data_IF_489861537803
#
_entry.id   IF_489861537803
#
_cell.length_a   1.000
_cell.length_b   1.000
_cell.length_c   1.000
_cell.angle_alpha   90.00
_cell.angle_beta   90.00
_cell.angle_gamma   90.00
#
_symmetry.space_group_name_H-M   'P 1'
#
loop_
_entity.id
_entity.type
_entity.pdbx_description
1 polymer ?
#
# COMPACT_ATOMS: atom_id res chain seq x y z
N UNK A 1 47.39 -7.55 -27.35
CA UNK A 1 46.34 -7.30 -28.43
C UNK A 1 45.03 -8.38 -27.80
N UNK A 2 45.36 -9.51 -26.99
CA UNK A 2 44.32 -10.52 -26.71
C UNK A 2 44.03 -10.12 -25.12
N UNK A 3 44.29 -9.36 -24.43
CA UNK A 3 43.21 -8.76 -23.47
C UNK A 3 42.35 -7.96 -24.27
N UNK A 4 42.64 -6.49 -25.07
CA UNK A 4 41.55 -5.91 -25.86
C UNK A 4 40.50 -6.83 -26.45
N UNK A 5 40.29 -7.85 -26.60
CA UNK A 5 39.14 -8.83 -27.70
C UNK A 5 38.53 -9.13 -26.52
N UNK A 6 39.21 -9.31 -25.01
CA UNK A 6 38.24 -10.46 -24.39
C UNK A 6 37.03 -9.19 -23.51
N UNK A 7 37.97 -8.04 -23.39
CA UNK A 7 36.79 -6.60 -22.69
C UNK A 7 35.93 -6.14 -23.84
N UNK A 8 36.03 -6.23 -24.92
CA UNK A 8 35.00 -5.67 -26.21
C UNK A 8 34.19 -6.94 -25.84
N UNK A 9 34.28 -8.44 -26.11
CA UNK A 9 33.36 -9.13 -26.14
C UNK A 9 32.60 -9.39 -24.90
N UNK A 10 32.97 -9.28 -23.33
CA UNK A 10 32.33 -9.26 -22.23
C UNK A 10 31.13 -7.85 -22.68
N UNK A 11 31.33 -6.53 -22.98
CA UNK A 11 30.89 -5.58 -22.85
C UNK A 11 29.65 -5.51 -23.64
N UNK A 12 30.04 -6.37 -24.86
CA UNK A 12 29.06 -6.62 -25.96
C UNK A 12 27.85 -7.52 -25.41
N UNK A 13 28.10 -8.56 -24.21
CA UNK A 13 27.52 -9.66 -23.99
C UNK A 13 26.65 -8.78 -22.51
N UNK A 14 27.40 -8.03 -21.98
CA UNK A 14 26.52 -7.11 -20.85
C UNK A 14 25.07 -6.75 -21.82
N UNK A 15 25.66 -5.89 -22.58
CA UNK A 15 24.51 -5.02 -23.60
C UNK A 15 23.55 -5.39 -24.08
N UNK A 16 23.44 -6.93 -24.71
CA UNK A 16 22.72 -8.25 -25.42
C UNK A 16 21.94 -8.57 -24.13
N UNK A 17 22.54 -8.63 -22.63
CA UNK A 17 22.18 -9.30 -21.53
C UNK A 17 20.62 -8.06 -20.84
N UNK A 18 20.92 -7.02 -21.01
CA UNK A 18 20.51 -5.71 -20.78
C UNK A 18 19.24 -5.56 -21.64
N UNK A 19 19.71 -5.40 -23.01
CA UNK A 19 18.17 -5.56 -23.74
C UNK A 19 17.44 -6.37 -23.77
N UNK A 20 18.21 -7.74 -23.44
CA UNK A 20 17.19 -8.98 -23.40
C UNK A 20 15.94 -8.90 -22.37
N UNK A 21 16.74 -8.48 -20.92
CA UNK A 21 16.12 -8.03 -19.47
C UNK A 21 14.80 -6.96 -20.28
N UNK A 22 15.40 -5.88 -21.10
CA UNK A 22 14.41 -4.75 -21.58
C UNK A 22 13.29 -5.11 -22.05
N UNK A 23 13.85 -5.98 -23.06
CA UNK A 23 12.12 -6.76 -24.36
C UNK A 23 11.67 -7.46 -23.07
N UNK A 24 12.18 -8.51 -22.44
CA UNK A 24 11.30 -9.21 -21.81
C UNK A 24 10.44 -8.64 -20.59
N UNK A 25 11.05 -7.86 -19.68
CA UNK A 25 10.02 -6.20 -19.36
C UNK A 25 9.08 -5.97 -20.41
N UNK A 26 9.16 -5.05 -21.14
CA UNK A 26 8.65 -4.87 -22.37
C UNK A 26 7.60 -5.77 -22.76
N UNK A 27 7.57 -6.96 -22.67
CA UNK A 27 6.67 -8.20 -23.25
C UNK A 27 5.86 -8.80 -22.00
N UNK A 28 6.64 -8.59 -20.54
CA UNK A 28 5.72 -8.32 -19.64
C UNK A 28 4.53 -7.59 -19.36
N UNK A 29 5.37 -6.35 -19.74
CA UNK A 29 3.85 -5.30 -19.46
C UNK A 29 2.73 -5.33 -20.30
N UNK A 30 3.15 -5.65 -21.54
CA UNK A 30 2.04 -5.99 -22.87
C UNK A 30 1.85 -7.05 -22.44
N UNK A 31 1.62 -8.21 -22.06
CA UNK A 31 1.17 -9.37 -21.93
C UNK A 31 0.08 -9.00 -20.75
N UNK A 32 0.35 -8.02 -19.41
CA UNK A 32 -0.08 -7.63 -18.11
C UNK A 32 -1.03 -6.56 -19.11
N UNK A 33 -1.23 -5.77 -19.93
CA UNK A 33 -2.14 -4.87 -20.70
C UNK A 33 -2.83 -5.74 -20.95
N UNK A 34 -2.73 -7.07 -22.08
CA UNK A 34 -3.40 -8.13 -22.71
C UNK A 34 -4.44 -8.41 -21.44
N UNK A 35 -4.00 -9.01 -20.33
CA UNK A 35 -4.79 -9.62 -19.08
C UNK A 35 -5.84 -8.29 -18.36
N UNK A 36 -5.07 -7.16 -18.34
CA UNK A 36 -6.11 -6.25 -17.73
C UNK A 36 -7.23 -5.99 -18.70
N UNK A 37 -7.03 -5.77 -20.38
CA UNK A 37 -7.94 -5.81 -21.14
C UNK A 37 -8.86 -7.20 -21.56
N UNK A 38 -8.23 -8.39 -21.00
CA UNK A 38 -9.21 -9.43 -21.02
C UNK A 38 -9.95 -9.42 -19.69
N UNK A 39 -9.34 -9.28 -19.03
CA UNK A 39 -10.64 -9.18 -17.30
C UNK A 39 -11.44 -7.67 -17.47
N UNK A 40 -11.36 -6.89 -18.00
CA UNK A 40 -12.19 -6.05 -18.54
C UNK A 40 -13.94 -6.48 -19.64
N UNK A 41 -13.58 -7.84 -19.83
CA UNK A 41 -14.45 -8.23 -20.62
C UNK A 41 -15.00 -8.99 -19.83
N UNK A 42 -14.61 -9.75 -18.54
CA UNK A 42 -15.36 -10.66 -17.83
C UNK A 42 -15.67 -9.65 -16.29
N UNK A 43 -16.89 -8.97 -16.98
CA UNK A 43 -17.55 -8.11 -15.71
C UNK A 43 -17.56 -8.60 -14.53
N UNK A 44 -16.57 -8.78 -13.75
CA UNK A 44 -16.24 -8.76 -12.31
C UNK A 44 -16.33 -7.27 -11.69
N UNK A 45 -17.56 -7.07 -11.22
CA UNK A 45 -18.01 -5.79 -10.60
C UNK A 45 -16.99 -4.77 -9.80
N UNK A 46 -17.00 -3.50 -10.44
CA UNK A 46 -15.97 -2.51 -10.62
C UNK A 46 -16.98 -1.56 -8.97
N UNK A 47 -16.26 -1.99 -7.89
CA UNK A 47 -16.25 -1.77 -6.75
C UNK A 47 -15.37 -1.83 -5.67
N UNK A 48 -13.99 -1.70 -6.20
CA UNK A 48 -13.29 -1.92 -5.43
C UNK A 48 -11.42 -0.87 -5.47
N UNK A 49 -12.06 -0.03 -6.05
CA UNK A 49 -10.53 1.31 -6.56
C UNK A 49 -10.89 2.66 -6.14
N UNK A 50 -11.59 3.13 -5.52
CA UNK A 50 -12.10 4.34 -5.15
C UNK A 50 -11.74 4.87 -3.80
N UNK A 51 -11.62 4.24 -2.76
CA UNK A 51 -11.73 3.94 -1.34
C UNK A 51 -10.26 4.00 -0.40
N UNK A 52 -8.78 4.22 -1.61
CA UNK A 52 -7.68 3.72 -0.72
C UNK A 52 -6.84 4.79 -0.61
N UNK A 53 -7.27 6.26 -0.80
CA UNK A 53 -6.61 7.26 -0.54
C UNK A 53 -7.35 8.25 0.53
N UNK A 54 -8.39 8.22 1.42
CA UNK A 54 -8.96 9.15 2.36
C UNK A 54 -8.18 8.28 4.09
N UNK A 55 -7.74 7.61 4.10
CA UNK A 55 -7.25 6.67 5.28
C UNK A 55 -5.99 6.41 5.59
N UNK A 56 -5.05 7.02 4.83
CA UNK A 56 -3.66 7.41 5.49
C UNK A 56 -4.06 8.39 6.31
N UNK A 57 -3.11 7.96 7.96
CA UNK A 57 -3.05 8.14 8.24
C UNK A 57 -1.17 9.24 8.71
N UNK A 58 -1.51 10.84 9.53
CA UNK A 58 -0.25 11.18 10.14
C UNK A 58 -0.60 11.72 11.17
N UNK A 59 0.05 10.72 12.47
CA UNK A 59 -0.21 10.58 14.02
C UNK A 59 1.31 11.32 14.75
N UNK A 60 0.26 12.50 15.31
CA UNK A 60 1.61 12.84 16.08
C UNK A 60 1.57 12.60 17.58
N UNK A 61 2.71 12.32 18.52
CA UNK A 61 2.68 12.06 19.86
C UNK A 61 3.20 13.02 20.11
N UNK A 62 2.25 13.80 21.04
CA UNK A 62 3.01 15.55 21.84
C UNK A 62 3.27 15.08 23.59
N UNK A 63 4.11 14.79 23.53
CA UNK A 63 4.60 15.05 25.19
C UNK A 63 4.61 15.91 25.93
N UNK A 64 4.11 15.79 26.99
CA UNK A 64 2.84 16.60 27.81
C UNK A 64 4.82 17.20 28.87
N UNK A 65 5.89 17.05 28.49
CA UNK A 65 6.88 17.31 29.14
C UNK A 65 7.82 18.80 28.07
N UNK A 66 7.11 18.62 26.73
CA UNK A 66 8.12 19.59 25.65
C UNK A 66 6.81 20.51 25.03
N UNK A 67 5.88 20.48 25.79
CA UNK A 67 4.30 21.90 25.47
C UNK A 67 5.19 23.42 25.26
N UNK A 68 6.06 23.26 25.57
CA UNK A 68 6.46 25.35 25.34
C UNK A 68 6.98 25.62 24.02
N UNK A 69 7.54 24.30 23.05
CA UNK A 69 7.60 23.94 21.26
C UNK A 69 6.39 24.03 20.77
N UNK A 70 5.41 23.06 21.04
CA UNK A 70 4.39 22.86 20.52
C UNK A 70 3.43 23.96 19.68
N UNK A 71 3.66 24.99 19.91
CA UNK A 71 3.21 26.16 18.78
C UNK A 71 4.20 26.87 17.79
N UNK A 72 5.78 26.38 18.03
CA UNK A 72 6.79 26.83 17.59
C UNK A 72 6.83 26.08 16.05
N UNK A 73 6.86 24.63 16.69
CA UNK A 73 7.21 23.28 15.60
C UNK A 73 6.38 22.64 14.87
N UNK A 74 5.02 22.78 15.93
CA UNK A 74 3.58 21.90 15.59
C UNK A 74 2.49 22.63 14.81
N UNK A 75 1.93 22.27 13.46
CA UNK A 75 0.74 22.62 12.70
C UNK A 75 -0.34 21.69 12.61
N UNK A 76 -1.18 21.65 13.57
CA UNK A 76 -2.09 20.38 13.85
C UNK A 76 -3.01 20.32 12.31
N UNK A 77 -2.64 21.24 11.22
CA UNK A 77 -3.75 20.99 10.19
C UNK A 77 -3.25 20.04 9.06
N UNK A 78 -1.46 19.53 9.59
CA UNK A 78 -0.69 18.46 8.92
C UNK A 78 -1.08 17.28 9.74
N UNK A 79 -2.08 16.61 10.68
CA UNK A 79 -1.93 15.94 10.96
C UNK A 79 -3.24 15.38 10.72
N UNK A 80 -3.86 14.29 10.51
CA UNK A 80 -5.49 13.33 10.91
C UNK A 80 -5.60 13.09 12.58
N UNK A 81 -4.31 12.64 13.71
CA UNK A 81 -4.65 12.26 14.84
C UNK A 81 -3.11 13.06 15.25
N UNK A 82 -3.81 13.31 16.75
CA UNK A 82 -2.33 13.62 17.53
C UNK A 82 -3.05 12.97 18.82
N UNK A 83 -1.76 12.14 19.59
CA UNK A 83 -1.58 11.63 21.01
C UNK A 83 -0.91 12.81 22.17
N UNK A 84 -2.04 12.85 22.98
CA UNK A 84 -1.35 13.27 24.27
C UNK A 84 -0.82 12.20 24.67
N UNK A 85 0.82 12.37 24.87
CA UNK A 85 1.57 11.80 25.53
C UNK A 85 2.33 12.28 27.41
N UNK A 86 1.76 12.35 28.51
CA UNK A 86 1.14 10.85 28.46
C UNK A 86 0.06 10.17 29.51
N UNK A 87 -0.06 9.69 29.93
CA UNK A 87 -1.49 9.67 31.40
C UNK A 87 -1.10 8.82 31.30
N UNK A 88 -1.35 7.97 32.69
CA UNK A 88 -0.58 6.40 33.35
C UNK A 88 -2.03 5.57 34.24
N UNK A 89 -1.61 4.37 34.18
CA UNK A 89 -2.53 3.73 34.71
C UNK A 89 -2.15 3.67 36.35
N UNK A 90 -2.68 3.68 37.10
CA UNK A 90 -2.37 3.32 38.67
C UNK A 90 -3.02 1.67 39.10
N UNK A 91 -1.92 1.29 40.48
CA UNK A 91 -2.19 -0.19 40.48
C UNK A 91 -3.63 -0.40 41.03
N UNK A 92 -4.43 0.62 41.21
CA UNK A 92 -6.07 0.57 41.51
C UNK A 92 -6.87 0.57 40.36
N UNK A 93 -6.42 -0.09 39.26
CA UNK A 93 -6.83 0.69 37.83
C UNK A 93 -7.33 2.04 37.67
N UNK A 94 -6.92 3.24 38.24
CA UNK A 94 -7.67 4.16 37.60
C UNK A 94 -6.42 5.03 36.93
N UNK A 95 -6.75 6.12 35.97
CA UNK A 95 -5.61 7.01 34.95
C UNK A 95 -5.53 7.93 36.18
N UNK A 96 -4.14 8.57 35.76
CA UNK A 96 -3.77 9.95 36.31
C UNK A 96 -2.84 10.52 35.42
N UNK A 97 -2.64 11.80 35.65
CA UNK A 97 -1.73 12.64 34.64
C UNK A 97 -0.07 12.12 35.39
N UNK A 98 0.74 12.54 34.24
CA UNK A 98 1.89 12.22 34.94
C UNK A 98 2.56 14.19 35.72
N UNK A 99 3.54 14.06 36.11
CA UNK A 99 3.91 15.13 36.55
C UNK A 99 4.24 16.03 35.77
N UNK A 100 4.86 16.04 34.70
CA UNK A 100 4.35 16.79 33.96
C UNK A 100 2.96 17.63 32.93
N UNK A 101 2.40 16.58 33.36
CA UNK A 101 1.18 16.72 32.35
C UNK A 101 0.00 17.43 33.53
N UNK A 102 -0.97 17.55 32.51
CA UNK A 102 -2.16 18.63 33.79
C UNK A 102 -3.49 18.45 32.54
N UNK A 103 -4.57 18.63 33.36
CA UNK A 103 -6.40 18.68 32.67
C UNK A 103 -5.91 19.48 31.74
N UNK A 104 -5.41 20.48 32.02
CA UNK A 104 -6.09 22.13 31.60
C UNK A 104 -4.94 22.45 29.84
N UNK A 105 -3.63 21.27 29.86
CA UNK A 105 -2.88 21.24 28.74
C UNK A 105 -3.34 20.26 28.07
N UNK A 106 -4.34 19.23 28.13
CA UNK A 106 -5.16 18.08 27.36
C UNK A 106 -6.48 18.99 27.06
N UNK A 107 -7.15 19.53 27.42
CA UNK A 107 -8.20 20.39 27.20
C UNK A 107 -7.34 21.42 26.13
N UNK A 108 -6.51 22.35 26.06
CA UNK A 108 -6.55 23.27 25.55
C UNK A 108 -5.86 22.70 24.04
N UNK A 109 -4.84 21.61 24.18
CA UNK A 109 -4.78 20.53 22.84
C UNK A 109 -5.94 20.29 22.00
N UNK A 110 -7.07 19.74 22.43
CA UNK A 110 -8.45 18.92 22.39
C UNK A 110 -9.03 20.12 21.68
N UNK A 111 -9.16 21.58 22.06
CA UNK A 111 -9.71 22.74 21.66
C UNK A 111 -9.10 23.33 20.14
N UNK A 112 -7.97 23.25 20.65
CA UNK A 112 -7.13 23.95 19.56
C UNK A 112 -7.05 22.64 17.83
N UNK A 113 -7.47 21.29 18.17
CA UNK A 113 -6.97 20.03 17.10
C UNK A 113 -8.55 20.00 16.66
N UNK A 114 -9.66 20.28 17.37
CA UNK A 114 -10.86 20.02 16.72
C UNK A 114 -11.08 21.14 16.09
N UNK A 115 -10.66 22.32 15.89
CA UNK A 115 -10.90 23.08 15.12
C UNK A 115 -10.14 22.98 13.68
N UNK A 116 -8.94 22.36 13.47
CA UNK A 116 -9.00 21.98 12.21
C UNK A 116 -9.45 20.51 11.88
N UNK A 117 -10.17 19.65 12.52
CA UNK A 117 -10.74 18.42 12.40
C UNK A 117 -9.91 17.19 12.68
N UNK A 118 -8.87 17.55 13.56
CA UNK A 118 -7.92 16.49 13.76
C UNK A 118 -8.17 15.78 14.85
N UNK A 119 -8.59 14.87 14.86
CA UNK A 119 -8.81 13.51 16.13
C UNK A 119 -7.45 13.88 17.08
N UNK A 120 -8.15 13.77 18.79
CA UNK A 120 -6.78 14.03 19.56
C UNK A 120 -6.98 12.72 20.85
N UNK A 121 -6.11 11.71 20.65
CA UNK A 121 -5.87 10.68 21.40
C UNK A 121 -5.30 11.57 22.80
N UNK A 122 -5.31 10.00 23.58
CA UNK A 122 -4.65 10.03 24.89
C UNK A 122 -4.07 8.53 25.20
N UNK A 123 -2.03 8.75 24.95
CA UNK A 123 -1.45 7.77 25.44
C UNK A 123 -1.42 7.39 26.71
N UNK A 124 -1.54 6.32 26.69
CA UNK A 124 -1.86 5.96 28.23
C UNK A 124 -0.34 4.90 28.68
N UNK A 125 0.22 5.18 29.06
CA UNK A 125 2.03 4.38 29.38
C UNK A 125 2.74 4.86 28.46
N UNK A 126 3.72 4.29 27.81
CA UNK A 126 5.15 4.75 27.55
C UNK A 126 6.15 3.91 27.84
N UNK A 127 7.39 4.35 27.57
CA UNK A 127 8.94 3.85 27.68
C UNK A 127 9.00 4.28 29.61
N UNK A 128 8.95 3.73 30.66
CA UNK A 128 9.34 3.95 31.69
C UNK A 128 7.85 4.52 33.08
N UNK A 129 6.53 4.49 31.79
CA UNK A 129 5.11 4.85 32.25
C UNK A 129 4.07 3.60 32.38
N UNK A 130 4.84 1.86 32.07
CA UNK A 130 4.22 0.84 31.89
C UNK A 130 3.99 0.19 33.16
N UNK A 131 4.81 0.59 34.04
CA UNK A 131 4.79 -0.36 35.73
C UNK A 131 3.24 -0.44 36.35
N UNK A 132 1.98 0.09 36.32
CA UNK A 132 1.15 -0.35 36.84
C UNK A 132 0.68 -1.14 35.71
N UNK A 133 0.78 -1.45 34.56
CA UNK A 133 -0.44 -2.25 33.33
C UNK A 133 -0.43 -3.85 33.76
N UNK A 134 0.24 -3.95 34.90
CA UNK A 134 0.36 -5.54 34.77
C UNK A 134 -1.54 -5.56 36.34
N UNK A 135 -1.19 -4.30 37.17
CA UNK A 135 -1.81 -4.61 38.22
C UNK A 135 -3.36 -3.86 37.61
N UNK A 136 -2.86 -3.10 36.73
CA UNK A 136 -4.77 -2.14 36.60
C UNK A 136 -5.17 -3.52 35.73
N UNK A 137 -4.86 -4.39 34.71
CA UNK A 137 -5.22 -5.32 33.83
C UNK A 137 -5.46 -6.34 34.66
N UNK A 138 -5.55 -6.33 35.95
CA UNK A 138 -5.68 -7.81 36.99
C UNK A 138 -7.61 -8.19 36.69
N UNK A 139 -7.62 -9.06 36.99
CA UNK A 139 -8.88 -9.37 36.93
C UNK A 139 -10.00 -8.53 37.88
N UNK A 140 -9.56 -8.15 39.03
CA UNK A 140 -9.75 -7.28 39.92
C UNK A 140 -10.26 -6.07 40.01
N UNK A 141 -9.04 -5.62 38.81
CA UNK A 141 -8.81 -3.93 38.81
C UNK A 141 -9.54 -3.07 37.35
N UNK A 142 -9.54 -4.57 36.60
CA UNK A 142 -9.48 -4.63 34.99
C UNK A 142 -10.83 -3.63 34.82
N UNK A 143 -11.94 -3.75 35.42
CA UNK A 143 -13.51 -3.21 35.31
C UNK A 143 -13.15 -1.62 36.01
N UNK A 144 -12.48 -1.10 36.88
CA UNK A 144 -12.25 -0.30 37.27
C UNK A 144 -11.12 0.93 36.29
N UNK A 145 -10.27 0.12 35.91
CA UNK A 145 -9.49 0.27 34.98
C UNK A 145 -10.51 0.57 33.27
N UNK A 146 -11.01 0.00 32.76
CA UNK A 146 -11.99 0.75 31.58
C UNK A 146 -12.74 1.62 31.90
N UNK A 147 -13.23 1.55 32.96
CA UNK A 147 -13.92 2.44 33.28
C UNK A 147 -13.23 4.40 33.47
N UNK A 148 -12.30 3.54 34.15
CA UNK A 148 -11.35 4.90 34.09
C UNK A 148 -10.79 5.75 32.74
N UNK A 149 -10.95 4.54 31.70
CA UNK A 149 -10.62 4.99 30.49
C UNK A 149 -11.64 5.57 29.68
N UNK A 150 -12.85 4.98 30.04
CA UNK A 150 -14.04 5.85 29.68
C UNK A 150 -14.22 7.10 29.91
N UNK A 151 -14.25 7.29 31.51
CA UNK A 151 -14.25 8.58 31.66
C UNK A 151 -13.79 9.65 31.47
N UNK A 152 -12.21 9.41 31.16
CA UNK A 152 -11.70 10.15 30.66
C UNK A 152 -11.72 10.42 29.24
N UNK A 153 -12.36 9.55 28.33
CA UNK A 153 -12.15 9.87 27.59
C UNK A 153 -13.75 10.81 27.11
N UNK A 154 -14.83 10.34 27.95
CA UNK A 154 -15.77 11.10 27.92
C UNK A 154 -15.71 13.13 28.83
N UNK A 155 -14.65 12.65 29.69
CA UNK A 155 -14.80 14.50 29.89
C UNK A 155 -13.92 15.11 29.30
N UNK A 156 -12.73 14.16 28.34
CA UNK A 156 -11.77 15.78 27.22
C UNK A 156 -12.21 15.45 26.57
N UNK A 157 -13.34 15.00 25.65
CA UNK A 157 -13.97 14.72 24.51
C UNK A 157 -12.71 13.70 23.49
N UNK A 158 -12.05 12.93 24.02
CA UNK A 158 -11.06 12.13 22.96
C UNK A 158 -11.81 11.46 21.71
N UNK A 159 -11.10 11.20 21.10
CA UNK A 159 -11.47 10.83 19.46
C UNK A 159 -10.58 9.18 19.50
N UNK A 160 -9.57 9.03 20.02
CA UNK A 160 -8.77 7.99 20.39
C UNK A 160 -8.24 7.35 21.61
N UNK A 161 -7.72 6.00 22.17
CA UNK A 161 -7.54 5.74 23.13
C UNK A 161 -6.15 4.58 22.63
N UNK A 162 -4.92 4.98 22.45
CA UNK A 162 -3.52 4.62 22.44
C UNK A 162 -2.96 4.12 23.50
N UNK A 163 -3.05 2.58 23.54
CA UNK A 163 -2.40 1.87 24.87
C UNK A 163 -0.66 1.11 24.55
N UNK A 164 0.07 2.27 25.03
CA UNK A 164 1.43 2.42 24.88
C UNK A 164 1.74 1.38 25.86
N UNK A 165 1.97 -0.05 26.03
CA UNK A 165 2.94 -0.94 26.91
C UNK A 165 3.75 -1.51 26.30
N UNK A 166 4.82 -0.87 27.12
CA UNK A 166 6.42 -1.07 27.29
C UNK A 166 6.86 -2.22 27.76
N UNK A 167 7.06 -3.56 27.82
CA UNK A 167 5.48 -4.06 26.99
C UNK A 167 5.46 -5.22 27.84
N UNK A 168 3.95 -5.58 27.59
CA UNK A 168 3.61 -7.28 28.22
C UNK A 168 4.51 -8.05 28.22
N UNK A 169 4.63 -8.74 29.28
CA UNK A 169 5.31 -10.41 29.31
C UNK A 169 4.78 -11.16 28.55
N UNK A 170 5.60 -12.46 28.37
CA UNK A 170 4.77 -13.51 27.75
C UNK A 170 3.47 -14.35 28.43
N UNK A 171 3.55 -14.14 29.60
CA UNK A 171 2.56 -14.63 30.60
C UNK A 171 1.25 -13.61 30.81
N UNK A 172 1.26 -12.55 30.11
CA UNK A 172 0.90 -11.20 30.24
C UNK A 172 0.02 -11.23 28.99
N UNK A 173 0.53 -11.53 27.45
CA UNK A 173 -0.34 -11.52 26.56
C UNK A 173 -1.95 -11.95 26.35
N UNK A 174 -2.30 -12.75 26.84
CA UNK A 174 -3.83 -13.25 26.86
C UNK A 174 -4.57 -11.95 27.92
N UNK A 175 -4.18 -11.70 29.11
CA UNK A 175 -4.45 -10.15 30.22
C UNK A 175 -4.67 -9.41 29.15
N UNK A 176 -3.26 -8.81 28.41
CA UNK A 176 -3.80 -7.83 27.27
C UNK A 176 -4.65 -7.93 26.24
N UNK A 177 -4.70 -9.04 25.79
CA UNK A 177 -5.65 -9.45 24.73
C UNK A 177 -7.40 -9.00 25.31
N UNK A 178 -7.48 -9.31 26.88
CA UNK A 178 -9.22 -9.27 27.16
C UNK A 178 -8.99 -7.90 27.46
N UNK A 179 -8.31 -7.16 28.00
CA UNK A 179 -8.10 -5.97 28.24
C UNK A 179 -8.82 -5.26 27.03
N UNK A 180 -8.35 -5.40 25.85
CA UNK A 180 -8.27 -4.71 24.60
C UNK A 180 -9.86 -5.29 23.96
N UNK A 181 -9.86 -5.93 23.64
CA UNK A 181 -11.13 -6.23 23.60
C UNK A 181 -12.54 -5.81 24.73
N UNK A 182 -12.10 -5.97 25.92
CA UNK A 182 -12.96 -5.04 27.22
C UNK A 182 -13.13 -3.85 26.54
N UNK A 183 -12.46 -3.19 26.41
CA UNK A 183 -12.04 -1.86 26.20
C UNK A 183 -12.87 -1.51 24.69
N UNK A 184 -12.61 -1.66 23.91
CA UNK A 184 -13.25 -1.61 22.30
C UNK A 184 -14.64 -1.89 22.57
N UNK A 185 -15.04 -3.22 23.55
CA UNK A 185 -16.41 -3.36 23.34
C UNK A 185 -17.00 -2.22 24.22
N UNK A 186 -16.36 -1.71 25.14
CA UNK A 186 -16.88 -0.47 26.57
C UNK A 186 -16.78 0.77 26.19
N UNK A 187 -15.95 0.81 25.02
CA UNK A 187 -16.18 2.95 24.38
C UNK A 187 -17.33 3.12 23.51
N UNK A 188 -17.51 4.19 23.43
CA UNK A 188 -18.17 4.23 22.49
C UNK A 188 -17.99 3.67 20.81
N UNK A 189 -18.80 3.43 19.55
CA UNK A 189 -18.59 2.96 18.28
C UNK A 189 -17.64 4.06 17.27
N UNK A 190 -17.82 5.27 17.90
CA UNK A 190 -17.10 6.48 17.59
C UNK A 190 -15.68 6.61 18.17
N UNK A 191 -15.12 6.02 19.33
CA UNK A 191 -13.75 6.32 19.72
C UNK A 191 -13.42 5.08 19.46
N UNK A 192 -12.00 5.61 18.70
CA UNK A 192 -10.86 4.67 18.71
C UNK A 192 -9.74 4.55 19.36
N UNK A 193 -9.35 2.87 19.35
CA UNK A 193 -8.29 2.38 20.03
C UNK A 193 -7.26 1.73 19.20
N UNK A 194 -5.97 2.34 19.48
CA UNK A 194 -4.86 2.21 19.10
C UNK A 194 -3.95 1.33 20.23
N UNK A 195 -2.49 0.48 19.77
CA UNK A 195 -2.14 -0.39 20.25
C UNK A 195 -0.52 0.68 19.57
N UNK A 196 0.27 0.71 20.28
CA UNK A 196 1.66 0.90 20.43
C UNK A 196 2.24 -0.28 20.08
N UNK A 197 3.59 -0.62 19.90
CA UNK A 197 4.18 -1.92 19.55
C UNK A 197 5.39 -1.34 19.01
N UNK A 198 5.86 -2.41 19.74
CA UNK A 198 7.81 -2.05 19.19
C UNK A 198 8.20 -2.26 17.80
N UNK A 199 9.45 -2.10 17.60
CA UNK A 199 9.81 -2.56 16.76
C UNK A 199 10.02 -4.39 16.27
N UNK A 200 9.71 -4.65 15.46
CA UNK A 200 9.33 -6.21 15.41
C UNK A 200 10.67 -6.78 14.94
N UNK A 201 12.05 -6.22 14.12
CA UNK A 201 12.74 -6.30 14.30
C UNK A 201 14.28 -4.99 14.34
N UNK A 202 15.34 -5.91 14.36
CA UNK A 202 16.21 -5.40 14.67
C UNK A 202 17.21 -4.31 13.31
N UNK A 203 18.03 -3.75 13.93
CA UNK A 203 18.36 -2.79 12.33
C UNK A 203 19.38 -3.34 11.37
N UNK A 204 19.27 -4.79 11.42
CA UNK A 204 19.67 -6.04 10.87
C UNK A 204 18.77 -6.36 9.84
N UNK A 205 17.73 -6.07 10.12
CA UNK A 205 16.49 -6.52 9.65
C UNK A 205 15.78 -8.21 10.18
N UNK A 206 16.85 -8.71 11.16
CA UNK A 206 16.43 -9.87 11.52
C UNK A 206 15.48 -9.83 12.74
N UNK A 207 14.62 -10.34 12.98
CA UNK A 207 13.15 -10.22 14.35
C UNK A 207 14.87 -10.21 15.61
N UNK A 208 14.02 -9.03 15.97
CA UNK A 208 15.15 -8.72 17.32
C UNK A 208 15.14 -9.18 18.86
N UNK A 209 14.66 -10.40 18.97
CA UNK A 209 14.79 -11.35 19.99
C UNK A 209 14.61 -10.58 21.31
N UNK A 210 15.39 -9.30 20.99
CA UNK A 210 15.00 -8.48 22.86
C UNK A 210 14.14 -8.14 22.74
N UNK A 211 12.69 -8.43 21.69
CA UNK A 211 11.67 -7.24 21.99
C UNK A 211 10.22 -8.07 21.32
N UNK A 212 10.55 -9.61 22.13
CA UNK A 212 9.11 -10.80 21.98
C UNK A 212 8.18 -10.78 21.69
N UNK A 213 7.59 -10.64 20.88
CA UNK A 213 6.13 -10.30 20.93
C UNK A 213 5.65 -11.33 21.58
N UNK A 214 4.79 -10.08 22.30
CA UNK A 214 3.89 -10.86 23.56
C UNK A 214 2.35 -10.24 23.39
N UNK A 215 2.60 -9.35 22.53
CA UNK A 215 0.99 -9.30 21.72
C UNK A 215 0.18 -10.41 20.74
N UNK A 216 -0.94 -11.20 21.51
CA UNK A 216 -1.96 -11.96 20.59
C UNK A 216 -2.16 -10.71 19.41
N UNK A 217 -2.00 -12.22 17.95
CA UNK A 217 -2.95 -11.49 16.76
C UNK A 217 -4.66 -10.76 16.99
N UNK A 218 -5.24 -11.55 17.83
CA UNK A 218 -6.52 -11.18 18.35
C UNK A 218 -6.47 -9.48 18.88
N UNK A 219 -5.79 -9.55 20.01
CA UNK A 219 -5.52 -8.08 20.66
C UNK A 219 -5.42 -7.57 19.55
N UNK A 220 -4.15 -7.78 18.62
CA UNK A 220 -3.92 -6.50 17.66
C UNK A 220 -4.96 -6.45 16.89
N UNK A 221 -5.86 -7.67 16.29
CA UNK A 221 -7.14 -6.96 15.21
C UNK A 221 -8.26 -6.44 15.57
N UNK A 222 -8.41 -6.38 17.23
CA UNK A 222 -9.35 -5.69 17.88
C UNK A 222 -9.00 -3.63 17.85
N UNK A 223 -8.08 -3.82 18.06
CA UNK A 223 -7.54 -2.49 17.73
C UNK A 223 -8.17 -1.51 16.30
N UNK A 224 -8.05 -0.77 16.29
CA UNK A 224 -8.50 0.16 15.03
C UNK A 224 -7.34 0.43 13.82
N UNK A 225 -5.79 0.38 14.68
CA UNK A 225 -4.72 0.68 14.01
C UNK A 225 -3.46 0.11 14.92
N UNK A 226 -2.39 0.17 14.66
CA UNK A 226 -1.43 -0.27 15.25
C UNK A 226 -0.27 0.83 14.82
N UNK A 227 0.20 1.10 16.19
CA UNK A 227 1.28 2.47 15.56
C UNK A 227 2.72 1.28 16.05
N UNK A 228 3.28 0.99 14.85
CA UNK A 228 4.86 0.79 15.22
C UNK A 228 5.90 1.66 15.64
N UNK A 229 6.66 1.48 16.34
CA UNK A 229 8.07 2.01 16.69
C UNK A 229 9.27 1.69 15.94
N UNK A 230 8.78 2.09 14.91
CA UNK A 230 9.76 1.57 13.75
C UNK A 230 11.61 2.75 14.01
N UNK A 231 11.73 2.88 15.34
CA UNK A 231 13.03 3.23 15.56
C UNK A 231 13.72 2.31 16.83
N UNK A 232 15.05 3.40 17.29
CA UNK A 232 15.71 2.61 18.19
C UNK A 232 15.80 1.26 18.08
N UNK A 233 16.09 0.76 17.31
CA UNK A 233 16.54 -0.87 16.70
C UNK A 233 18.06 -1.16 16.59
N UNK A 234 18.73 -0.20 17.37
CA UNK A 234 20.11 -0.53 17.10
C UNK A 234 20.69 -1.90 17.95
N UNK A 235 21.50 -2.50 17.56
CA UNK A 235 22.45 -3.71 17.61
C UNK A 235 24.00 -3.17 17.35
N UNK A 236 24.72 -4.18 18.02
CA UNK A 236 26.12 -4.32 17.79
C UNK A 236 26.58 -4.45 15.87
N UNK A 237 27.38 -3.72 15.58
CA UNK A 237 27.39 -3.50 14.40
C UNK A 237 26.37 -2.81 13.36
N UNK A 238 25.37 -2.27 13.63
CA UNK A 238 24.18 -1.88 12.90
C UNK A 238 23.79 -0.45 14.12
N UNK A 239 24.39 0.57 13.82
CA UNK A 239 24.08 1.68 14.64
C UNK A 239 22.94 2.75 14.81
N UNK A 240 22.59 2.53 13.00
CA UNK A 240 21.14 3.34 12.42
C UNK A 240 20.03 2.96 13.09
N UNK A 241 19.63 3.53 14.29
CA UNK A 241 18.56 3.23 14.25
C UNK A 241 17.32 2.98 14.09
N UNK A 242 17.13 3.80 12.57
CA UNK A 242 15.62 3.87 12.21
C UNK A 242 16.18 3.76 10.50
N UNK A 243 16.64 3.04 9.44
CA UNK A 243 16.45 3.07 8.53
C UNK A 243 15.25 3.22 7.35
N UNK A 244 15.46 3.06 6.27
CA UNK A 244 14.56 2.66 5.50
C UNK A 244 14.01 0.87 5.02
N UNK A 245 15.40 0.26 5.37
CA UNK A 245 15.06 -0.99 5.17
C UNK A 245 14.64 -1.26 6.35
N UNK A 246 14.69 -1.39 7.39
CA UNK A 246 14.15 -1.13 8.82
C UNK A 246 12.44 -1.49 8.57
N UNK A 247 12.29 0.34 8.37
CA UNK A 247 10.72 0.50 8.27
C UNK A 247 10.00 -0.42 7.53
N UNK A 248 10.32 -1.02 6.06
CA UNK A 248 9.73 -1.58 5.94
C UNK A 248 9.45 -3.34 6.20
N UNK A 249 10.49 -3.56 6.74
CA UNK A 249 11.35 -5.31 7.36
C UNK A 249 9.87 -4.98 8.65
N UNK A 250 9.87 -4.20 9.10
CA UNK A 250 8.78 -3.90 10.06
C UNK A 250 7.13 -3.55 9.94
N UNK A 251 7.07 -2.87 8.98
CA UNK A 251 5.59 -3.19 8.28
C UNK A 251 5.27 -4.55 7.94
N UNK A 252 6.04 -5.39 7.43
CA UNK A 252 6.47 -6.54 6.75
C UNK A 252 6.06 -8.07 7.82
N UNK A 253 6.96 -7.71 8.66
CA UNK A 253 6.82 -8.21 10.59
C UNK A 253 5.46 -8.29 10.96
N UNK A 254 4.87 -7.45 11.22
CA UNK A 254 3.99 -7.06 11.98
C UNK A 254 2.58 -7.42 10.92
N UNK A 255 2.35 -7.06 9.30
CA UNK A 255 1.79 -7.87 8.79
C UNK A 255 1.59 -9.43 9.03
N UNK A 256 2.78 -9.72 8.91
CA UNK A 256 2.74 -11.05 8.92
C UNK A 256 2.47 -11.76 10.34
N UNK A 257 2.78 -11.21 11.64
CA UNK A 257 1.54 -11.51 12.64
C UNK A 257 0.15 -11.18 12.95
N UNK A 258 0.14 -10.81 11.83
CA UNK A 258 -1.29 -10.38 11.46
C UNK A 258 -1.93 -11.55 10.59
N UNK A 259 -1.55 -12.36 9.82
CA UNK A 259 -2.07 -13.06 8.82
C UNK A 259 -2.09 -12.29 7.65
N UNK A 260 -1.06 -11.16 6.79
CA UNK A 260 -0.41 -10.73 5.85
C UNK A 260 -1.76 -10.04 4.96
N UNK A 261 -2.48 -9.68 5.65
CA UNK A 261 -3.75 -8.68 5.23
C UNK A 261 -4.33 -7.99 5.13
N UNK A 262 -3.47 -6.86 6.35
CA UNK A 262 -3.67 -6.09 7.43
C UNK A 262 -2.74 -5.02 7.06
N UNK A 263 -2.32 -4.48 6.26
CA UNK A 263 -0.99 -3.51 5.95
C UNK A 263 -1.25 -2.37 5.73
N UNK A 264 -3.36 -2.11 5.98
CA UNK A 264 -3.55 -1.02 6.13
C UNK A 264 -3.94 -0.03 7.60
N UNK A 265 -4.03 -1.46 8.52
CA UNK A 265 -3.82 -1.22 10.06
C UNK A 265 -2.79 -0.94 10.47
N UNK A 266 -1.30 -0.79 10.04
CA UNK A 266 -0.38 -0.80 10.43
C UNK A 266 0.13 1.15 9.99
N UNK A 267 0.68 1.27 10.80
CA UNK A 267 1.06 2.78 10.96
C UNK A 267 2.78 3.00 11.62
N UNK A 268 3.43 3.59 10.41
CA UNK A 268 4.89 2.97 10.55
C UNK A 268 4.88 4.27 10.99
N UNK A 269 6.46 4.36 12.23
CA UNK A 269 7.04 5.39 13.53
C UNK A 269 8.21 6.03 12.87
N UNK A 270 7.98 7.34 12.89
CA UNK A 270 9.37 7.56 12.40
C UNK A 270 10.02 8.68 13.65
N UNK A 271 11.23 8.79 13.75
CA UNK A 271 11.83 9.30 14.90
C UNK A 271 12.42 11.27 14.40
N UNK A 272 11.82 11.35 15.27
CA UNK A 272 12.57 13.30 14.65
C UNK A 272 13.03 13.56 16.06
N UNK A 273 13.99 13.00 16.31
CA UNK A 273 15.36 12.83 17.12
C UNK A 273 17.14 12.08 16.47
N UNK A 274 18.01 12.44 16.77
CA UNK A 274 18.78 11.21 16.67
C UNK A 274 19.46 10.32 17.82
N UNK A 275 19.76 9.19 17.15
CA UNK A 275 20.69 8.67 18.07
C UNK A 275 21.77 7.88 18.28
N UNK A 276 22.88 8.27 18.92
CA UNK A 276 24.47 7.99 18.79
C UNK A 276 24.37 6.24 19.09
N UNK A 277 25.82 5.82 18.96
CA UNK A 277 25.87 4.46 18.84
C UNK A 277 25.81 3.94 20.94
N UNK A 278 26.38 4.64 21.48
CA UNK A 278 26.06 4.61 22.65
C UNK A 278 25.17 5.19 23.31
N UNK A 279 23.73 5.07 22.52
CA UNK A 279 22.63 5.44 23.06
C UNK A 279 21.93 6.95 23.42
N UNK A 280 23.29 7.77 22.89
CA UNK A 280 22.69 9.36 23.44
C UNK A 280 21.67 9.53 22.28
N UNK A 281 20.83 10.89 22.81
CA UNK A 281 19.78 11.25 21.95
C UNK A 281 19.72 12.67 22.16
N UNK A 282 19.50 13.07 20.99
CA UNK A 282 19.47 14.59 20.53
C UNK A 282 18.12 14.77 19.69
N UNK A 283 17.63 15.78 19.84
CA UNK A 283 16.03 16.19 18.80
C UNK A 283 17.12 16.62 17.92
N UNK A 284 16.04 16.40 16.52
CA UNK A 284 16.67 16.87 15.19
C UNK A 284 16.62 18.37 15.40
N UNK A 285 15.67 19.18 16.11
CA UNK A 285 16.11 20.59 16.38
C UNK A 285 17.60 20.79 17.03
N UNK A 286 18.12 20.32 17.66
CA UNK A 286 19.37 20.41 18.01
C UNK A 286 20.47 20.29 17.71
N UNK A 287 20.14 19.26 16.57
CA UNK A 287 20.88 18.60 15.88
C UNK A 287 21.32 19.10 14.76
N UNK A 288 20.11 19.89 14.03
CA UNK A 288 19.95 20.92 12.94
C UNK A 288 20.79 22.63 13.86
N UNK A 289 20.84 22.96 15.00
CA UNK A 289 21.30 23.96 15.20
C UNK A 289 22.64 23.88 15.49
N UNK A 290 23.23 22.78 15.73
CA UNK A 290 25.05 22.15 15.85
C UNK A 290 25.23 22.32 14.45
N UNK A 291 24.16 21.49 13.24
CA UNK A 291 24.80 21.03 12.07
C UNK A 291 24.15 21.54 11.16
N UNK A 292 24.18 22.82 10.76
CA UNK A 292 22.65 23.43 9.23
C UNK A 292 22.85 22.37 8.49
N UNK A 293 23.97 22.08 7.97
CA UNK A 293 23.87 20.99 6.56
C UNK A 293 23.95 19.37 7.00
N UNK A 294 22.82 19.14 6.73
CA UNK A 294 22.44 17.43 7.12
C UNK A 294 22.82 16.86 5.86
N UNK A 295 24.06 15.57 6.00
CA UNK A 295 24.69 14.75 5.05
C UNK A 295 23.13 13.93 4.68
N UNK A 296 23.31 13.19 3.31
CA UNK A 296 22.65 12.39 2.33
C UNK A 296 22.17 10.88 3.39
N UNK A 297 23.00 10.54 3.99
CA UNK A 297 23.97 9.20 4.80
C UNK A 297 23.58 8.86 6.05
N UNK A 298 22.28 10.22 6.40
CA UNK A 298 21.50 9.87 7.72
C UNK A 298 22.40 10.10 8.99
N UNK A 299 23.62 10.44 8.83
CA UNK A 299 25.05 10.61 9.74
C UNK A 299 25.52 11.92 10.19
N UNK A 300 25.44 12.33 11.18
CA UNK A 300 25.65 13.95 11.23
C UNK A 300 26.72 13.53 12.75
N UNK A 301 27.65 14.37 12.89
CA UNK A 301 28.95 14.64 13.91
C UNK A 301 28.88 15.24 14.24
N UNK A 302 28.66 15.09 15.77
CA UNK A 302 28.81 16.32 16.76
C UNK A 302 29.46 16.18 17.83
N UNK A 303 30.39 17.46 17.87
CA UNK A 303 31.43 17.17 19.56
C UNK A 303 31.90 16.01 19.30
N UNK A 304 32.84 14.86 18.42
CA UNK A 304 32.86 13.71 17.96
C UNK A 304 32.02 12.53 18.22
N UNK A 305 30.72 12.64 18.45
CA UNK A 305 29.86 11.98 18.60
C UNK A 305 29.17 11.81 17.21
N UNK A 306 28.83 10.48 16.56
CA UNK A 306 27.95 10.29 15.48
C UNK A 306 26.58 10.00 15.76
N UNK A 307 25.31 10.85 15.43
CA UNK A 307 23.86 10.93 15.50
C UNK A 307 23.68 10.68 13.83
N UNK A 308 22.85 9.19 14.38
CA UNK A 308 21.98 8.49 13.39
C UNK A 308 20.57 8.75 13.46
N UNK A 309 20.26 10.22 12.41
CA UNK A 309 19.10 10.52 12.36
C UNK A 309 18.37 10.09 10.73
N UNK A 310 16.71 10.62 10.56
CA UNK A 310 16.21 10.82 9.13
C UNK A 310 16.37 12.41 8.47
N UNK A 311 16.94 12.28 7.85
CA UNK A 311 16.95 13.24 7.23
C UNK A 311 15.71 13.40 5.88
N UNK A 312 15.66 15.00 5.47
CA UNK A 312 14.03 15.18 4.61
C UNK A 312 14.18 13.86 3.45
N UNK A 313 15.58 13.30 2.55
CA UNK A 313 14.95 12.34 1.74
C UNK A 313 14.52 11.04 2.42
N UNK A 314 15.40 10.73 3.70
CA UNK A 314 14.60 9.29 4.66
C UNK A 314 13.08 9.31 4.67
N UNK A 315 12.73 10.95 5.22
CA UNK A 315 11.39 10.65 5.76
C UNK A 315 10.21 10.80 4.37
N UNK A 316 10.98 11.43 3.39
CA UNK A 316 9.98 11.19 1.97
C UNK A 316 9.78 9.80 1.51
N UNK A 317 11.16 8.99 1.55
CA UNK A 317 11.33 7.40 1.02
C UNK A 317 10.48 6.57 1.96
N UNK A 318 10.31 6.57 3.46
CA UNK A 318 9.43 6.08 4.12
C UNK A 318 8.20 6.59 3.97
N UNK A 319 7.58 7.44 3.38
CA UNK A 319 6.21 8.15 3.64
C UNK A 319 5.94 7.55 2.20
N UNK A 320 6.67 7.41 1.25
CA UNK A 320 6.42 6.74 0.06
C UNK A 320 5.92 5.33 -0.25
N UNK A 321 7.10 4.61 0.29
CA UNK A 321 7.14 3.39 0.89
C UNK A 321 5.71 3.20 1.92
N UNK A 322 5.30 3.61 2.85
CA UNK A 322 4.10 3.46 3.62
C UNK A 322 2.82 3.40 2.38
N UNK A 323 3.01 4.46 1.64
CA UNK A 323 2.05 4.96 0.18
C UNK A 323 1.81 3.65 -0.56
N UNK A 324 2.93 3.41 -1.17
CA UNK A 324 3.05 2.25 -1.96
C UNK A 324 2.40 0.90 -1.48
N UNK A 325 2.56 0.80 -0.27
CA UNK A 325 2.32 -0.89 0.59
C UNK A 325 0.85 -0.72 0.75
N UNK A 326 0.16 0.61 0.75
CA UNK A 326 -1.02 0.95 1.35
C UNK A 326 -1.35 0.44 2.86
N UNK A 327 -0.19 1.03 3.51
CA UNK A 327 -0.55 0.93 5.57
C UNK A 327 -0.88 1.84 5.70
N UNK A 328 -1.05 1.94 6.59
CA UNK A 328 -2.09 2.71 7.37
C UNK A 328 -2.22 4.08 7.83
N UNK A 329 -0.77 4.38 7.59
CA UNK A 329 0.21 5.95 7.57
C UNK A 329 1.48 5.98 8.55
N UNK A 330 1.78 7.02 8.76
CA UNK A 330 3.32 7.65 9.18
C UNK A 330 2.56 7.78 10.87
N UNK A 331 3.61 7.26 11.71
CA UNK A 331 3.50 8.36 13.09
C UNK A 331 4.87 8.68 13.66
N UNK A 332 4.55 9.79 14.33
CA UNK A 332 5.84 10.56 14.32
C UNK A 332 6.37 11.00 16.02
N UNK A 333 7.25 10.19 16.59
CA UNK A 333 8.16 10.84 18.19
C UNK A 333 9.13 11.73 18.12
N UNK A 334 9.31 12.81 18.07
CA UNK A 334 7.87 13.53 18.71
C UNK A 334 7.81 15.07 17.68
N UNK A 335 6.81 15.20 17.07
CA UNK A 335 6.31 16.51 16.12
C UNK A 335 7.23 18.09 16.97
N UNK A 336 7.33 18.16 18.23
CA UNK A 336 8.08 18.96 18.77
C UNK A 336 9.61 19.15 19.15
N UNK A 337 10.29 17.69 18.63
CA UNK A 337 11.42 17.66 18.67
C UNK A 337 12.14 18.05 16.81
N UNK A 338 11.20 18.49 15.77
CA UNK A 338 11.46 18.92 14.81
C UNK A 338 11.93 20.88 15.03
N UNK A 339 12.28 20.81 14.04
CA UNK A 339 12.95 22.39 13.51
C UNK A 339 11.28 23.34 13.52
N UNK A 340 11.52 24.58 14.18
CA UNK A 340 10.42 25.61 13.49
C UNK A 340 10.01 25.17 12.04
N UNK A 341 8.42 25.56 11.70
CA UNK A 341 7.46 25.61 10.98
C UNK A 341 8.15 26.50 9.94
N UNK A 342 8.84 27.50 10.16
CA UNK A 342 9.09 28.00 9.01
C UNK A 342 10.42 27.40 8.69
N UNK A 343 11.19 26.87 8.97
CA UNK A 343 12.53 26.16 8.39
C UNK A 343 12.15 25.16 7.21
N UNK A 344 13.16 25.75 6.32
CA UNK A 344 13.57 24.50 5.15
C UNK A 344 13.84 23.32 5.50
N UNK A 345 14.21 23.22 6.53
CA UNK A 345 14.64 21.52 7.39
C UNK A 345 13.63 21.21 8.09
N UNK A 346 12.09 21.70 8.16
CA UNK A 346 11.13 20.90 8.70
C UNK A 346 10.91 19.21 8.17
N UNK A 347 11.09 18.73 9.11
CA UNK A 347 11.00 17.54 8.25
C UNK A 347 8.87 16.66 8.28
N UNK A 348 8.51 17.43 9.25
CA UNK A 348 6.51 17.81 9.10
C UNK A 348 6.19 18.18 7.68
N UNK A 349 7.08 18.88 7.13
CA UNK A 349 6.73 19.56 5.99
C UNK A 349 6.74 18.61 4.97
N UNK A 350 7.88 17.83 5.31
CA UNK A 350 8.65 17.06 3.73
C UNK A 350 7.43 15.74 3.96
N UNK A 351 6.91 15.38 5.07
CA UNK A 351 6.07 14.24 5.11
C UNK A 351 4.54 14.78 4.53
N UNK A 352 4.58 15.40 5.35
CA UNK A 352 2.77 16.43 3.98
C UNK A 352 2.85 16.44 3.38
N UNK A 353 3.76 17.37 2.75
CA UNK A 353 3.94 17.57 1.24
C UNK A 353 4.00 16.57 0.58
N UNK A 354 4.95 15.29 0.78
CA UNK A 354 5.00 13.95 0.06
C UNK A 354 3.40 14.10 0.35
N UNK A 355 2.74 13.48 1.09
CA UNK A 355 1.51 12.65 1.23
C UNK A 355 0.74 13.45 0.21
N UNK A 356 0.00 14.84 0.16
CA UNK A 356 -0.45 15.75 -0.60
C UNK A 356 -0.15 15.35 -1.75
N UNK A 357 1.02 15.89 -2.55
CA UNK A 357 1.58 15.49 -3.93
C UNK A 357 0.93 13.95 -4.03
N UNK A 358 1.00 12.75 -4.04
CA UNK A 358 0.26 11.35 -4.13
C UNK A 358 -0.87 11.56 -3.94
N UNK A 359 -1.55 12.38 -2.97
CA UNK A 359 -2.85 12.25 -3.20
C UNK A 359 -3.71 12.98 -4.32
N UNK A 360 -2.60 14.14 -4.84
CA UNK A 360 -3.57 14.80 -6.19
C UNK A 360 -3.00 14.04 -7.18
N UNK A 361 -1.48 13.64 -7.39
CA UNK A 361 -1.35 12.55 -8.67
C UNK A 361 -2.56 11.46 -8.65
N UNK A 362 -2.58 10.30 -7.46
CA UNK A 362 -3.82 9.37 -7.18
C UNK A 362 -5.16 10.02 -8.13
N UNK A 363 -5.53 11.56 -7.61
CA UNK A 363 -6.44 12.30 -7.74
C UNK A 363 -7.28 12.00 -9.25
N UNK A 364 -5.87 12.82 -9.81
CA UNK A 364 -5.53 12.97 -11.23
C UNK A 364 -5.53 11.85 -12.14
N UNK A 365 -4.86 10.58 -11.50
CA UNK A 365 -4.75 9.32 -12.26
C UNK A 365 -6.71 9.06 -12.62
N UNK A 366 -7.20 9.02 -11.31
CA UNK A 366 -8.79 8.55 -11.36
C UNK A 366 -9.22 9.24 -12.18
N UNK A 367 -9.40 10.61 -12.38
CA UNK A 367 -10.42 11.35 -13.11
C UNK A 367 -10.09 11.18 -14.16
N UNK A 368 -8.70 10.92 -14.70
CA UNK A 368 -8.60 10.48 -16.14
C UNK A 368 -8.74 8.75 -16.57
N UNK A 369 -8.69 7.96 -16.00
CA UNK A 369 -9.32 6.81 -16.16
C UNK A 369 -10.64 6.68 -16.20
N UNK A 370 -11.67 7.62 -15.27
CA UNK A 370 -13.22 8.45 -15.92
C UNK A 370 -13.74 8.76 -16.81
N UNK A 371 -12.24 9.89 -17.55
CA UNK A 371 -12.63 10.49 -18.57
C UNK A 371 -12.50 9.35 -19.89
N UNK A 372 -11.42 8.16 -19.64
CA UNK A 372 -11.13 7.47 -20.81
C UNK A 372 -11.55 6.39 -20.74
N UNK A 373 -12.80 6.03 -19.57
CA UNK A 373 -14.38 5.14 -20.10
C UNK A 373 -15.17 5.61 -20.71
N UNK A 374 -15.53 5.74 -21.98
CA UNK A 374 -16.55 6.11 -22.80
C UNK A 374 -17.69 5.39 -22.03
N UNK A 375 -18.78 5.97 -22.56
CA UNK A 375 -20.23 5.45 -21.38
C UNK A 375 -20.40 4.47 -22.14
N UNK A 376 -20.15 3.59 -21.95
CA UNK A 376 -20.76 2.01 -22.22
C UNK A 376 -22.02 2.16 -22.44
N UNK A 377 -22.46 2.49 -22.52
CA UNK A 377 -24.21 2.44 -21.94
C UNK A 377 -23.90 0.48 -22.52
N UNK A 378 -24.41 -0.01 -21.34
CA UNK A 378 -24.51 -1.69 -21.27
C UNK A 378 -25.05 -2.04 -22.15
N UNK A 379 -25.75 -1.94 -23.19
CA UNK A 379 -26.80 -2.23 -24.05
C UNK A 379 -26.82 -3.92 -23.64
N UNK A 380 -27.83 -4.24 -22.92
CA UNK A 380 -28.08 -5.83 -22.65
C UNK A 380 -27.86 -6.33 -23.88
N UNK A 381 -26.93 -7.08 -23.81
CA UNK A 381 -26.35 -8.25 -24.38
C UNK A 381 -27.51 -9.17 -25.02
N UNK A 382 -28.26 -9.31 -26.54
CA UNK A 382 -28.94 -9.56 -26.88
C UNK A 382 -28.73 -11.13 -27.22
N UNK A 383 -29.35 -11.90 -26.43
CA UNK A 383 -28.93 -13.13 -26.54
C UNK A 383 -28.87 -13.86 -28.07
N UNK A 384 -30.30 -13.62 -28.77
CA UNK A 384 -30.57 -13.42 -30.27
C UNK A 384 -29.43 -13.45 -31.15
N UNK A 385 -28.31 -12.54 -30.82
CA UNK A 385 -27.01 -11.69 -31.27
C UNK A 385 -25.87 -12.78 -31.47
N UNK A 386 -26.23 -13.47 -30.25
CA UNK A 386 -25.16 -14.26 -30.00
C UNK A 386 -25.56 -15.83 -30.12
N UNK A 387 -27.22 -16.27 -30.40
CA UNK A 387 -27.40 -17.38 -31.06
C UNK A 387 -26.96 -17.38 -32.79
N UNK A 388 -27.23 -16.06 -33.25
CA UNK A 388 -27.02 -15.69 -34.66
C UNK A 388 -25.17 -16.23 -35.27
N UNK A 389 -24.58 -15.61 -34.23
CA UNK A 389 -23.54 -15.87 -34.58
C UNK A 389 -23.04 -17.72 -34.20
N UNK A 390 -23.31 -18.34 -33.30
CA UNK A 390 -23.37 -19.92 -33.38
C UNK A 390 -24.03 -20.41 -34.44
N UNK A 391 -24.83 -20.07 -34.92
CA UNK A 391 -26.19 -20.77 -35.97
C UNK A 391 -25.32 -19.97 -37.28
N UNK A 392 -24.56 -19.07 -37.52
CA UNK A 392 -23.73 -18.78 -38.46
C UNK A 392 -22.34 -20.02 -38.61
N UNK A 393 -21.42 -19.95 -38.01
CA UNK A 393 -20.74 -20.51 -37.64
C UNK A 393 -20.74 -22.71 -37.93
N UNK A 394 -21.82 -23.08 -37.28
CA UNK A 394 -22.94 -24.41 -37.53
C UNK A 394 -23.01 -24.29 -39.33
N UNK A 395 -23.78 -23.35 -39.51
CA UNK A 395 -23.96 -23.39 -40.97
C UNK A 395 -22.61 -23.28 -42.36
N UNK A 396 -21.47 -22.78 -41.32
CA UNK A 396 -20.33 -22.69 -42.30
C UNK A 396 -20.05 -24.27 -42.07
N UNK A 397 -19.86 -24.81 -40.96
CA UNK A 397 -19.20 -26.35 -41.02
C UNK A 397 -19.75 -27.37 -41.22
N UNK A 398 -21.09 -27.28 -41.62
CA UNK A 398 -21.96 -27.92 -42.59
C UNK A 398 -21.78 -27.57 -43.66
N UNK A 399 -21.96 -26.70 -44.44
CA UNK A 399 -21.71 -25.96 -46.17
C UNK A 399 -20.71 -25.98 -47.02
N UNK A 400 -19.66 -26.17 -46.13
CA UNK A 400 -18.25 -26.56 -46.92
C UNK A 400 -18.04 -27.77 -47.30
N UNK A 401 -18.15 -29.43 -46.41
CA UNK A 401 -18.33 -30.59 -46.21
C UNK A 401 -19.49 -30.91 -47.59
N UNK A 402 -20.85 -30.20 -47.85
CA UNK A 402 -21.88 -30.41 -48.81
C UNK A 402 -21.12 -29.53 -49.72
N UNK A 403 -20.96 -28.78 -49.87
CA UNK A 403 -20.15 -27.96 -51.29
C UNK A 403 -18.83 -28.93 -52.15
N UNK A 404 -18.11 -29.93 -51.11
CA UNK A 404 -17.07 -30.62 -51.59
C UNK A 404 -18.12 -31.49 -52.21
N UNK A 405 -18.63 -32.50 -51.17
CA UNK A 405 -19.21 -33.40 -51.78
C UNK A 405 -20.11 -33.21 -53.07
N UNK A 406 -20.92 -31.73 -53.40
CA UNK A 406 -21.39 -32.10 -55.01
C UNK A 406 -20.53 -31.39 -56.03
N UNK A 407 -19.47 -30.91 -55.98
CA UNK A 407 -18.00 -30.75 -56.51
C UNK A 407 -17.74 -31.79 -56.96
N UNK A 408 -17.23 -32.54 -55.98
CA UNK A 408 -17.18 -34.28 -56.25
C UNK A 408 -17.70 -35.01 -57.32
N UNK A 409 -19.29 -35.09 -57.24
CA UNK A 409 -20.19 -35.58 -57.89
C UNK A 409 -20.12 -35.63 -59.47
N UNK A 410 -20.86 -34.19 -59.69
CA UNK A 410 -20.74 -33.28 -60.34
C UNK A 410 -20.03 -32.70 -61.83
N UNK A 411 -18.34 -32.96 -61.21
CA UNK A 411 -17.37 -32.33 -62.12
C UNK A 411 -17.77 -33.28 -63.51
N UNK A 412 -17.46 -32.67 -64.62
CA UNK A 412 -17.58 -32.87 -65.92
C UNK A 412 -16.93 -33.70 -66.34
N UNK A 413 -16.96 -34.98 -66.99
CA UNK A 413 -16.09 -36.24 -67.36
C UNK A 413 -14.57 -35.71 -68.05
N UNK A 414 -14.73 -34.29 -68.90
CA UNK A 414 -13.73 -33.95 -69.46
C UNK A 414 -12.67 -32.93 -68.36
N UNK A 415 -12.51 -33.21 -67.24
CA UNK A 415 -11.61 -32.77 -66.30
C UNK A 415 -11.22 -33.77 -64.95
N UNK A 416 -11.73 -35.27 -65.14
CA UNK A 416 -11.28 -36.54 -64.28
C UNK A 416 -9.73 -36.30 -65.24
N UNK A 417 -8.91 -36.28 -64.56
CA UNK A 417 -7.55 -37.02 -64.71
C UNK A 417 -6.42 -35.96 -65.24
N UNK A 418 -6.60 -34.41 -65.17
CA UNK A 418 -5.84 -33.47 -65.50
C UNK A 418 -5.80 -32.68 -64.39
N UNK A 419 -4.75 -32.26 -63.73
CA UNK A 419 -3.67 -31.79 -62.77
C UNK A 419 -4.91 -30.77 -62.73
N UNK A 420 -5.33 -30.15 -61.98
CA UNK A 420 -6.10 -28.66 -61.76
C UNK A 420 -5.13 -27.79 -61.23
N UNK A 421 -4.90 -26.69 -62.38
CA UNK A 421 -4.23 -26.03 -61.63
C UNK A 421 -4.15 -25.22 -60.23
N UNK A 422 -3.46 -25.51 -59.52
CA UNK A 422 -3.64 -25.06 -57.79
C UNK A 422 -4.08 -23.83 -57.89
N UNK A 423 -3.55 -22.58 -58.77
CA UNK A 423 -3.74 -20.92 -58.52
C UNK A 423 -4.86 -20.83 -59.38
N UNK A 424 -5.83 -21.35 -60.32
CA UNK A 424 -6.94 -21.10 -60.87
C UNK A 424 -8.14 -21.44 -60.15
N UNK A 425 -8.23 -22.60 -59.00
CA UNK A 425 -8.94 -22.89 -57.83
C UNK A 425 -8.95 -22.15 -56.76
N UNK A 426 -7.40 -21.32 -56.70
CA UNK A 426 -7.57 -20.50 -55.37
C UNK A 426 -8.47 -19.59 -55.88
N UNK A 427 -8.42 -18.80 -56.68
CA UNK A 427 -9.02 -17.59 -57.29
C UNK A 427 -9.96 -18.37 -57.46
N UNK A 428 -10.94 -18.73 -57.87
CA UNK A 428 -12.03 -19.16 -57.77
C UNK A 428 -12.75 -19.47 -56.41
N UNK A 429 -11.99 -19.78 -55.36
CA UNK A 429 -12.53 -19.83 -53.99
C UNK A 429 -12.47 -18.52 -52.88
N UNK A 430 -11.73 -18.27 -53.77
CA UNK A 430 -11.31 -16.55 -53.11
C UNK A 430 -12.58 -15.71 -53.78
N UNK A 431 -12.99 -15.57 -54.94
CA UNK A 431 -13.72 -15.07 -55.52
C UNK A 431 -15.32 -15.11 -54.54
N UNK A 432 -15.55 -16.66 -54.48
CA UNK A 432 -16.96 -17.15 -54.06
C UNK A 432 -16.83 -16.83 -52.54
N UNK A 433 -15.64 -16.62 -51.48
CA UNK A 433 -15.90 -16.29 -50.45
C UNK A 433 -16.50 -14.26 -49.94
N UNK A 434 -15.53 -13.93 -51.18
CA UNK A 434 -15.68 -12.31 -51.11
C UNK A 434 -17.15 -12.33 -51.15
N UNK A 435 -17.85 -13.06 -52.26
CA UNK A 435 -19.38 -12.38 -53.14
C UNK A 435 -19.98 -12.88 -51.97
N UNK A 436 -19.71 -14.28 -50.83
CA UNK A 436 -20.92 -14.58 -49.97
C UNK A 436 -20.55 -13.29 -48.78
N UNK A 437 -19.29 -12.91 -48.38
CA UNK A 437 -18.88 -12.24 -47.64
C UNK A 437 -19.99 -10.77 -47.67
N UNK A 438 -19.83 -9.97 -49.02
CA UNK A 438 -20.89 -8.95 -49.26
C UNK A 438 -21.98 -9.07 -49.44
N UNK A 439 -22.80 -10.52 -49.42
CA UNK A 439 -24.03 -10.89 -49.49
C UNK A 439 -24.34 -10.67 -48.09
N UNK A 440 -24.15 -11.25 -47.22
CA UNK A 440 -24.27 -11.76 -45.80
C UNK A 440 -24.33 -10.17 -44.94
N UNK A 441 -23.66 -8.85 -45.51
CA UNK A 441 -23.22 -7.85 -45.14
C UNK A 441 -24.87 -6.97 -45.81
N UNK A 442 -24.88 -7.28 -46.72
CA UNK A 442 -26.03 -6.71 -47.54
C UNK A 442 -27.26 -7.01 -47.05
N UNK A 443 -27.17 -8.47 -46.60
CA UNK A 443 -28.48 -9.04 -45.79
C UNK A 443 -28.62 -8.54 -44.24
N UNK A 444 -27.70 -7.90 -44.27
CA UNK A 444 -27.64 -6.96 -42.50
C UNK A 444 -27.76 -8.14 -41.83
N UNK A 445 -27.15 -9.10 -41.89
CA UNK A 445 -26.83 -10.62 -40.83
C UNK A 445 -25.52 -10.25 -40.23
N UNK A 446 -24.32 -9.57 -40.16
CA UNK A 446 -22.91 -9.74 -39.23
C UNK A 446 -22.66 -8.44 -39.52
N UNK A 447 -22.24 -7.73 -38.40
CA UNK A 447 -21.50 -6.32 -38.20
C UNK A 447 -19.94 -6.25 -39.66
N UNK A 448 -19.92 -5.08 -40.24
CA UNK A 448 -19.39 -4.29 -41.29
C UNK A 448 -17.87 -5.33 -40.76
N UNK A 449 -16.55 -5.49 -40.01
CA UNK A 449 -15.79 -5.67 -39.48
C UNK A 449 -15.49 -7.32 -39.56
N UNK A 450 -16.50 -8.05 -38.95
CA UNK A 450 -16.78 -9.35 -39.68
C UNK A 450 -16.34 -10.47 -41.27
N UNK A 451 -16.38 -9.49 -42.27
CA UNK A 451 -15.75 -9.81 -43.29
C UNK A 451 -14.53 -9.94 -43.96
N UNK A 452 -13.53 -9.27 -42.81
CA UNK A 452 -12.38 -9.10 -42.34
C UNK A 452 -11.80 -10.26 -42.01
N UNK A 453 -12.59 -10.49 -40.79
CA UNK A 453 -11.97 -12.06 -39.77
C UNK A 453 -11.94 -13.28 -41.43
N UNK A 454 -13.84 -13.06 -41.81
CA UNK A 454 -13.35 -14.21 -42.92
C UNK A 454 -12.04 -14.67 -44.05
N UNK A 455 -11.92 -13.20 -44.46
CA UNK A 455 -10.94 -13.13 -45.64
C UNK A 455 -9.76 -13.53 -44.98
N UNK A 456 -9.10 -13.21 -43.58
CA UNK A 456 -8.40 -13.37 -43.06
C UNK A 456 -8.20 -15.31 -42.41
N UNK A 457 -9.34 -15.68 -42.46
CA UNK A 457 -9.30 -17.14 -41.66
C UNK A 457 -9.37 -17.95 -42.82
N UNK A 458 -10.00 -17.43 -44.56
CA UNK A 458 -9.71 -18.04 -45.33
C UNK A 458 -8.59 -18.42 -46.16
N UNK A 459 -7.80 -16.71 -45.86
CA UNK A 459 -6.46 -16.81 -46.33
C UNK A 459 -5.02 -17.82 -45.39
N UNK A 460 -5.67 -17.68 -44.16
CA UNK A 460 -4.80 -18.70 -43.23
C UNK A 460 -5.09 -19.87 -43.74
N UNK A 461 -6.23 -20.80 -44.14
CA UNK A 461 -6.47 -21.99 -44.89
C UNK A 461 -5.77 -22.37 -46.15
N UNK A 462 -5.41 -21.11 -46.80
CA UNK A 462 -5.51 -21.41 -48.17
C UNK A 462 -3.53 -21.30 -48.29
N UNK A 463 -3.17 -20.51 -46.92
CA UNK A 463 -1.69 -20.98 -46.77
C UNK A 463 -1.73 -22.33 -46.43
N UNK A 464 -2.07 -22.75 -45.62
CA UNK A 464 -2.11 -23.76 -44.75
C UNK A 464 -2.35 -24.98 -46.15
N UNK A 465 -3.03 -24.71 -47.03
CA UNK A 465 -3.09 -25.83 -48.34
C UNK A 465 -2.58 -25.78 -49.59
N UNK A 466 -1.70 -24.44 -49.33
CA UNK A 466 -0.38 -24.94 -50.31
C UNK A 466 0.97 -24.95 -49.42
N UNK A 467 1.41 -25.10 -48.46
CA UNK A 467 1.71 -25.79 -48.09
C UNK A 467 1.79 -28.05 -48.07
N UNK A 468 1.02 -27.91 -48.64
CA UNK A 468 0.82 -29.62 -48.79
C UNK A 468 0.58 -29.68 -50.77
#
# INVERSE_FOLDING_TARGET
MFAIILRDARAKKGVKTKMNVLRNKKKTILLNIIWMMMFSLLGVGTQQVEAANENFKIIGYLPDYDTQHLDSTVDLAQFTDVNYFSVVPTGDGKLKFTDSGSPDQLKALVEKAHIHNVRVGVSIGGWNLSDNFSAATHQDTLRTFINSIKAFVDEYKLDTVDIDWEYPEANEAQRFETFIQTLKKSLDPQTYVSITVPSGVAANGQPSGHWEVHFTPTALKTADWINIMSYDAQIEGYPNHSTTELHQANLDYWNKILGGNHMNKLVSGIPFYGKAADGSVMTYRNIINEAPEVPLDDEVMINGVTYFINNKQTIRDKTLASIETESGGIMIWAPTMDTEKSSSTNLMKVLYDTVEKEKVSLNRANSLAEEVTPSIVVKKINWLDVLSVLLGLLLLSLGIPLLLGYWQKYLPNSLKGKKLNKKAFAKLIGITAIILGVLFVLMGLTPWWMPLLYVLALIALFVKLLKK
#
